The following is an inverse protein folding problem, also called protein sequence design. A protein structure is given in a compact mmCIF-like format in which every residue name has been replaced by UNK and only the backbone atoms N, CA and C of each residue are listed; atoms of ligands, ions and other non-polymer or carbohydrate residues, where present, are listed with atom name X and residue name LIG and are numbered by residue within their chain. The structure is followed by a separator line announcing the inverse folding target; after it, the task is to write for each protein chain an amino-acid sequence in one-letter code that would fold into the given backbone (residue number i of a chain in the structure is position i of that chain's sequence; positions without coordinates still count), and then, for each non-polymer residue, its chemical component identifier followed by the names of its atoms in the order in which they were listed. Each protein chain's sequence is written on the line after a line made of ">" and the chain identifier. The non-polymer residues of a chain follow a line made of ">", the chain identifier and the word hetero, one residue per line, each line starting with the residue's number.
data_IF_666481636607
#
_entry.id   IF_666481636607
#
_cell.length_a   1.000
_cell.length_b   1.000
_cell.length_c   1.000
_cell.angle_alpha   90.00
_cell.angle_beta   90.00
_cell.angle_gamma   90.00
#
_symmetry.space_group_name_H-M   'P 1'
#
loop_
_entity.id
_entity.type
_entity.pdbx_description
1 polymer ?
#
# COMPACT_ATOMS: atom_id res chain seq x y z
N UNK A 1 4.77 18.09 0.68
CA UNK A 1 4.95 16.49 -0.33
C UNK A 1 3.51 16.26 -1.33
N UNK A 2 4.34 15.96 -2.74
CA UNK A 2 3.20 16.12 -3.71
C UNK A 2 3.06 14.46 -3.24
N UNK A 3 1.80 13.95 -3.38
CA UNK A 3 0.97 12.61 -3.62
C UNK A 3 1.92 11.90 -5.02
N UNK A 4 1.99 10.89 -4.64
CA UNK A 4 2.48 10.40 -6.17
C UNK A 4 0.98 9.93 -6.63
N UNK A 5 0.97 9.93 -8.28
CA UNK A 5 0.19 9.10 -8.87
C UNK A 5 1.03 7.28 -9.01
N UNK A 6 0.13 6.61 -8.78
CA UNK A 6 -0.59 5.05 -8.91
C UNK A 6 0.18 4.84 -10.56
N UNK A 7 0.06 3.22 -10.69
CA UNK A 7 -0.01 3.12 -11.96
C UNK A 7 -1.39 3.04 -12.62
N UNK A 8 -2.16 3.16 -11.94
CA UNK A 8 -3.60 3.71 -12.36
C UNK A 8 -3.64 5.13 -13.53
N UNK A 9 -2.69 5.78 -12.78
CA UNK A 9 -3.28 7.19 -12.96
C UNK A 9 -4.03 7.69 -11.97
N UNK A 10 -4.65 7.53 -10.89
CA UNK A 10 -5.49 7.82 -9.51
C UNK A 10 -4.52 8.34 -8.79
N UNK A 11 -4.75 9.23 -7.99
CA UNK A 11 -4.09 9.96 -6.97
C UNK A 11 -3.82 8.84 -6.15
N UNK A 12 -2.61 8.61 -5.35
CA UNK A 12 -2.51 7.41 -4.02
C UNK A 12 -3.25 8.32 -2.62
N UNK A 13 -4.11 7.11 -1.85
CA UNK A 13 -4.07 7.64 -0.92
C UNK A 13 -2.98 7.58 0.69
N UNK A 14 -3.03 8.07 1.46
CA UNK A 14 -2.09 7.84 2.62
C UNK A 14 -3.02 6.94 3.45
N UNK A 15 -1.83 5.92 4.17
CA UNK A 15 -1.94 4.97 5.29
C UNK A 15 -1.13 5.14 6.48
N UNK A 16 -1.31 4.73 7.41
CA UNK A 16 -0.72 4.24 8.62
C UNK A 16 -0.92 2.84 9.00
N UNK A 17 0.43 2.74 9.09
CA UNK A 17 0.90 1.30 9.35
C UNK A 17 0.12 1.27 10.79
N UNK A 18 -0.64 -0.15 10.68
CA UNK A 18 -1.14 -0.74 12.62
C UNK A 18 -0.72 -1.92 12.67
N UNK A 19 0.41 -2.34 11.87
CA UNK A 19 0.93 -3.62 12.17
C UNK A 19 1.77 -3.64 13.68
N UNK A 20 1.77 -3.70 14.96
CA UNK A 20 2.60 -3.78 15.93
C UNK A 20 3.37 -4.97 15.94
N UNK A 21 3.29 -6.06 15.38
CA UNK A 21 4.60 -7.27 15.10
C UNK A 21 5.65 -6.88 13.71
N UNK A 22 5.65 -5.59 13.33
CA UNK A 22 6.39 -4.98 12.85
C UNK A 22 7.01 -3.35 13.25
N UNK A 23 7.45 -3.26 14.51
CA UNK A 23 8.10 -2.46 15.30
C UNK A 23 8.49 -1.38 14.56
N UNK A 24 9.38 -1.71 13.16
CA UNK A 24 9.93 -0.88 12.68
C UNK A 24 8.55 -0.40 11.16
N UNK A 25 7.43 -0.77 11.31
CA UNK A 25 6.73 -0.05 10.33
C UNK A 25 5.40 0.60 11.21
N UNK A 26 5.15 0.19 12.68
CA UNK A 26 3.92 0.75 13.44
C UNK A 26 3.89 2.46 13.60
N UNK A 27 3.06 3.03 13.49
CA UNK A 27 2.98 4.48 13.40
C UNK A 27 3.61 5.49 11.74
N UNK A 28 4.11 4.73 10.81
CA UNK A 28 4.97 5.11 10.01
C UNK A 28 3.63 5.03 8.60
N UNK A 29 4.01 6.14 7.92
CA UNK A 29 3.11 6.44 6.76
C UNK A 29 3.55 5.85 5.43
N UNK A 30 3.09 5.59 4.71
CA UNK A 30 2.97 5.02 3.17
C UNK A 30 1.84 5.15 2.24
N UNK A 31 2.18 5.67 1.20
CA UNK A 31 1.18 6.22 -0.05
C UNK A 31 0.65 4.09 -0.28
N UNK A 32 -0.63 4.12 -1.24
CA UNK A 32 -1.41 3.39 -1.59
C UNK A 32 -2.34 3.99 -2.51
N UNK A 33 -2.17 2.51 -3.89
CA UNK A 33 -3.40 2.90 -4.67
C UNK A 33 -4.94 3.42 -3.85
N UNK A 34 -5.80 3.91 -4.43
CA UNK A 34 -7.40 3.59 -3.64
C UNK A 34 -7.60 2.52 -3.98
N UNK A 35 -7.36 2.06 -5.34
CA UNK A 35 -8.00 0.55 -5.33
C UNK A 35 -6.86 -0.83 -5.27
N UNK A 36 -6.51 -0.55 -3.72
CA UNK A 36 -5.14 -1.42 -3.24
C UNK A 36 -5.54 -2.73 -2.98
N UNK A 37 -4.90 -3.59 -3.69
CA UNK A 37 -5.10 -5.03 -3.68
C UNK A 37 -5.34 -6.06 -2.51
N UNK A 38 -4.53 -5.37 -1.41
CA UNK A 38 -4.69 -5.76 -0.04
C UNK A 38 -5.73 -4.95 0.36
N UNK A 39 -6.16 -3.85 0.80
CA UNK A 39 -7.64 -3.16 1.28
C UNK A 39 -8.81 -3.23 0.21
N UNK A 40 -9.22 -4.45 0.32
CA UNK A 40 -10.12 -4.79 -0.62
C UNK A 40 -11.34 -4.52 0.44
N UNK A 41 -12.00 -3.45 0.26
CA UNK A 41 -13.53 -3.31 1.16
C UNK A 41 -13.98 -4.67 1.50
N UNK A 42 -14.31 -4.72 2.64
CA UNK A 42 -15.22 -5.82 3.09
C UNK A 42 -16.85 -5.75 2.58
N UNK A 43 -16.80 -6.08 1.50
CA UNK A 43 -18.65 -6.09 0.54
C UNK A 43 -19.69 -6.28 1.93
N UNK A 44 -20.37 -6.01 2.18
CA UNK A 44 -21.27 -6.36 2.94
C UNK A 44 -22.51 -6.81 2.09
N UNK A 45 -22.60 -6.73 0.92
CA UNK A 45 -23.34 -7.78 0.00
C UNK A 45 -22.43 -8.30 -1.38
N UNK A 46 -22.96 -9.91 -1.86
CA UNK A 46 -22.04 -9.92 -2.56
C UNK A 46 -22.23 -9.38 -4.33
N UNK A 47 -23.48 -8.24 -3.86
CA UNK A 47 -24.02 -7.85 -5.37
C UNK A 47 -23.35 -6.10 -5.36
N UNK A 48 -22.43 -5.91 -4.21
CA UNK A 48 -21.81 -4.40 -4.35
C UNK A 48 -20.32 -4.75 -5.24
N UNK A 49 -20.32 -5.97 -5.55
CA UNK A 49 -19.29 -6.45 -6.48
C UNK A 49 -19.84 -5.79 -7.76
N UNK A 50 -19.45 -4.87 -8.99
CA UNK A 50 -19.74 -4.99 -10.31
C UNK A 50 -18.86 -5.97 -10.94
N UNK A 51 -19.87 -6.08 -12.25
CA UNK A 51 -19.89 -7.79 -12.67
C UNK A 51 -18.22 -7.51 -13.38
N UNK A 52 -17.26 -6.03 -13.53
CA UNK A 52 -16.39 -5.63 -13.95
C UNK A 52 -15.51 -4.59 -13.09
N UNK A 53 -15.03 -5.77 -11.96
CA UNK A 53 -14.22 -4.93 -11.07
C UNK A 53 -12.85 -3.90 -11.69
N UNK A 54 -12.53 -2.68 -11.56
CA UNK A 54 -11.42 -1.91 -11.93
C UNK A 54 -10.34 -2.98 -11.58
N UNK A 55 -9.26 -3.37 -11.93
CA UNK A 55 -7.91 -4.05 -11.92
C UNK A 55 -7.28 -3.51 -10.49
N UNK A 56 -6.89 -4.39 -9.55
CA UNK A 56 -6.28 -4.05 -8.66
C UNK A 56 -5.44 -3.60 -8.56
N UNK A 57 -5.03 -2.45 -8.04
CA UNK A 57 -3.08 -1.92 -7.89
C UNK A 57 -3.04 -2.12 -6.99
N UNK A 58 -1.66 -2.63 -6.92
CA UNK A 58 -0.79 -2.74 -5.47
C UNK A 58 0.32 -2.08 -5.41
N UNK A 59 0.35 -0.34 -6.31
CA UNK A 59 1.26 0.69 -5.94
C UNK A 59 1.21 0.57 -4.22
N UNK A 60 2.99 0.87 -3.90
CA UNK A 60 2.88 1.09 -2.42
C UNK A 60 4.44 1.52 -2.40
N UNK A 61 4.44 2.73 -1.41
CA UNK A 61 5.62 3.76 -1.27
C UNK A 61 5.70 4.01 0.56
N UNK A 62 6.76 3.94 1.06
CA UNK A 62 7.03 4.87 2.17
C UNK A 62 6.81 5.93 1.90
N UNK A 63 6.67 6.54 3.02
CA UNK A 63 6.32 8.52 2.71
C UNK A 63 7.47 8.91 3.36
N UNK A 64 7.67 8.10 4.94
CA UNK A 64 8.90 8.60 5.95
C UNK A 64 10.14 8.12 4.93
N UNK A 65 10.81 8.70 4.67
CA UNK A 65 12.22 8.69 3.70
C UNK A 65 13.42 8.91 4.81
N UNK A 66 13.15 10.07 5.64
CA UNK A 66 13.55 10.06 7.25
C UNK A 66 14.01 9.12 8.10
N UNK A 67 14.82 8.00 8.38
CA UNK A 67 14.27 7.26 8.86
C UNK A 67 16.06 6.29 8.82
N UNK A 68 16.52 5.87 9.97
CA UNK A 68 18.23 5.43 9.84
C UNK A 68 17.87 4.21 8.49
N UNK A 69 19.16 3.98 7.95
CA UNK A 69 19.14 3.07 6.84
C UNK A 69 19.48 1.51 7.38
N UNK A 70 18.82 1.03 8.56
CA UNK A 70 18.79 -0.31 8.64
C UNK A 70 17.05 -0.41 8.46
N UNK A 71 16.70 0.77 8.82
CA UNK A 71 14.64 0.89 8.38
C UNK A 71 14.82 1.17 6.76
N UNK A 72 15.32 1.63 6.43
CA UNK A 72 15.51 2.35 4.62
C UNK A 72 15.49 0.68 4.11
N UNK A 73 16.72 -0.11 4.53
CA UNK A 73 16.73 -1.28 3.47
C UNK A 73 15.36 -2.45 3.98
N UNK A 74 15.20 -2.29 5.30
CA UNK A 74 13.88 -3.03 5.48
C UNK A 74 12.53 -2.28 4.81
N UNK A 75 12.46 -1.21 4.68
CA UNK A 75 11.11 -0.20 3.94
C UNK A 75 11.64 -1.11 2.34
N UNK A 76 12.78 -1.12 1.42
CA UNK A 76 13.17 -1.75 0.74
C UNK A 76 12.69 -2.99 0.15
N UNK A 77 12.86 -3.30 1.17
CA UNK A 77 12.53 -5.26 1.23
C UNK A 77 10.84 -5.00 1.11
N UNK A 78 10.25 -4.47 1.69
CA UNK A 78 8.84 -4.67 2.10
C UNK A 78 7.72 -4.36 0.95
N UNK A 79 8.76 -3.23 0.65
CA UNK A 79 8.58 -2.79 -0.97
C UNK A 79 8.55 -4.04 -2.41
N UNK A 80 9.85 -5.03 -2.04
CA UNK A 80 10.09 -5.65 -3.17
C UNK A 80 8.54 -6.94 -2.74
N UNK A 81 9.40 -7.39 -1.49
CA UNK A 81 8.25 -8.45 -1.37
C UNK A 81 7.19 -8.04 -1.37
N UNK A 82 5.92 -7.13 -1.58
CA UNK A 82 4.94 -7.19 -1.69
C UNK A 82 4.70 -6.59 -3.58
N UNK A 83 5.70 -6.60 -3.98
CA UNK A 83 5.77 -6.48 -5.50
C UNK A 83 5.96 -7.75 -5.83
N UNK A 84 6.70 -8.89 -5.19
CA UNK A 84 6.57 -10.49 -5.90
C UNK A 84 5.96 -10.93 -5.46
N UNK A 85 5.22 -10.84 -4.07
CA UNK A 85 3.82 -12.29 -4.18
C UNK A 85 3.09 -12.32 -5.13
N UNK A 86 3.48 -12.26 -6.43
CA UNK A 86 2.24 -12.21 -7.57
C UNK A 86 3.12 -12.66 -9.29
N UNK A 87 3.70 -13.94 -8.76
CA UNK A 87 4.14 -15.03 -9.68
C UNK A 87 3.41 -16.26 -9.64
#
# INVERSE_FOLDING_TARGET
>A
MRTPSCWCGDVCKVKVSTNRMKSWTEGRRYFVCPNYAYDRPRLAHAYDVPPSPPPLCKYFTWIDQDVPEDVKKDQHRDCLRRHQLFE
#
